data_IF_274053268284
#
_entry.id   IF_274053268284
#
_cell.length_a   1.000
_cell.length_b   1.000
_cell.length_c   1.000
_cell.angle_alpha   90.00
_cell.angle_beta   90.00
_cell.angle_gamma   90.00
#
_symmetry.space_group_name_H-M   'P 1'
#
loop_
_entity.id
_entity.type
_entity.pdbx_description
1 polymer ?
#
# COMPACT_ATOMS: atom_id res chain seq x y z
N UNK A 1 -39.11 -4.35 -0.96
CA UNK A 1 -37.47 -4.05 -0.24
C UNK A 1 -36.83 -4.90 -0.98
N UNK A 2 -36.32 -4.72 -2.00
CA UNK A 2 -35.52 -5.89 -3.06
C UNK A 2 -34.39 -6.52 -1.97
N UNK A 3 -34.37 -8.04 -1.40
CA UNK A 3 -33.45 -8.89 -0.76
C UNK A 3 -32.28 -8.62 -1.52
N UNK A 4 -31.02 -8.15 -0.95
CA UNK A 4 -29.56 -7.82 -0.80
C UNK A 4 -29.30 -9.39 -1.71
N UNK A 5 -28.36 -8.88 -2.59
CA UNK A 5 -28.40 -10.55 -3.56
C UNK A 5 -26.70 -10.67 -2.59
N UNK A 6 -26.93 -12.12 -1.99
CA UNK A 6 -25.96 -12.81 -1.61
C UNK A 6 -24.62 -12.92 -2.68
N UNK A 7 -23.53 -12.65 -2.79
CA UNK A 7 -22.46 -12.51 -3.77
C UNK A 7 -22.03 -13.75 -3.35
N UNK A 8 -20.91 -14.76 -4.36
CA UNK A 8 -19.56 -15.68 -4.29
C UNK A 8 -18.97 -14.75 -4.95
N UNK A 9 -17.26 -14.43 -3.67
CA UNK A 9 -16.55 -13.66 -4.24
C UNK A 9 -15.07 -14.40 -4.58
N UNK A 10 -14.15 -14.67 -5.60
CA UNK A 10 -12.74 -14.84 -4.80
C UNK A 10 -12.01 -13.78 -5.17
N UNK A 11 -10.77 -13.63 -3.99
CA UNK A 11 -10.34 -12.43 -4.08
C UNK A 11 -8.82 -12.84 -4.37
N UNK A 12 -8.03 -12.66 -5.15
CA UNK A 12 -6.68 -12.62 -5.51
C UNK A 12 -4.82 -11.68 -5.68
N UNK A 13 -4.74 -11.57 -4.18
CA UNK A 13 -3.96 -10.38 -3.85
C UNK A 13 -2.55 -11.00 -4.70
N UNK A 14 -1.72 -10.01 -5.25
CA UNK A 14 -0.23 -9.87 -5.43
C UNK A 14 0.43 -10.26 -3.93
N UNK A 15 1.63 -11.22 -4.17
CA UNK A 15 2.33 -11.29 -2.76
C UNK A 15 2.95 -10.63 -2.37
N UNK A 16 2.48 -9.56 -1.64
CA UNK A 16 3.08 -8.41 -0.72
C UNK A 16 2.13 -8.10 0.37
N UNK A 17 2.72 -7.71 1.83
CA UNK A 17 1.71 -7.92 2.77
C UNK A 17 1.35 -5.99 2.30
N UNK A 18 1.57 -5.66 1.68
CA UNK A 18 1.30 -3.93 1.48
C UNK A 18 -0.21 -4.11 0.44
N UNK A 19 -0.52 -5.21 -0.25
CA UNK A 19 -0.97 -5.78 -1.15
C UNK A 19 -2.40 -6.58 -0.05
N UNK A 20 -1.95 -7.95 0.32
CA UNK A 20 -2.30 -9.04 0.90
C UNK A 20 -3.48 -8.06 1.90
N UNK A 21 -3.32 -7.55 2.80
CA UNK A 21 -3.73 -6.42 3.86
C UNK A 21 -4.66 -6.05 3.55
N UNK A 22 -4.96 -4.64 2.51
CA UNK A 22 -5.91 -4.31 2.63
C UNK A 22 -7.32 -5.16 1.15
N UNK A 23 -6.61 -6.21 0.66
CA UNK A 23 -7.87 -6.95 0.39
C UNK A 23 -8.22 -7.94 1.54
N UNK A 24 -7.86 -8.38 2.55
CA UNK A 24 -7.99 -9.01 3.55
C UNK A 24 -9.31 -7.73 4.46
N UNK A 25 -9.16 -6.46 4.76
CA UNK A 25 -10.06 -5.75 5.13
C UNK A 25 -11.06 -5.93 4.37
N UNK A 26 -10.63 -5.78 2.80
CA UNK A 26 -12.08 -5.71 1.65
C UNK A 26 -12.56 -7.08 1.74
N UNK A 27 -12.27 -8.11 1.97
CA UNK A 27 -12.64 -9.49 2.32
C UNK A 27 -13.87 -9.46 3.87
N UNK A 28 -13.27 -8.89 4.83
CA UNK A 28 -13.46 -8.77 6.18
C UNK A 28 -15.01 -8.01 5.68
N UNK A 29 -15.49 -6.92 5.39
CA UNK A 29 -16.32 -6.68 4.88
C UNK A 29 -17.12 -6.91 4.08
N UNK A 30 -16.67 -7.38 3.17
CA UNK A 30 -17.64 -8.15 2.12
C UNK A 30 -18.76 -9.60 3.06
N UNK A 31 -17.74 -10.34 3.64
CA UNK A 31 -18.00 -11.19 5.15
C UNK A 31 -18.91 -10.74 5.64
N UNK A 32 -19.10 -9.49 6.05
CA UNK A 32 -19.92 -9.09 6.77
C UNK A 32 -21.13 -8.44 6.68
N UNK A 33 -20.94 -8.22 5.34
CA UNK A 33 -22.08 -7.66 4.59
C UNK A 33 -23.06 -9.19 3.88
N UNK A 34 -22.59 -10.56 4.48
CA UNK A 34 -23.29 -11.73 4.37
C UNK A 34 -23.19 -12.02 2.82
N UNK A 35 -21.69 -11.75 2.27
CA UNK A 35 -21.23 -12.55 0.69
C UNK A 35 -20.62 -13.51 1.35
N UNK A 36 -20.18 -14.41 0.39
CA UNK A 36 -19.09 -15.53 0.71
C UNK A 36 -17.81 -14.79 0.11
N UNK A 37 -16.97 -15.39 0.38
CA UNK A 37 -15.53 -14.43 0.32
C UNK A 37 -14.40 -16.10 0.37
N UNK A 38 -14.12 -16.38 -0.99
CA UNK A 38 -12.55 -17.14 -0.41
C UNK A 38 -11.47 -16.02 -1.01
N UNK A 39 -10.59 -16.27 -0.15
CA UNK A 39 -9.23 -16.13 -0.50
C UNK A 39 -8.12 -16.07 -0.47
N UNK A 40 -7.56 -16.35 -1.76
CA UNK A 40 -6.81 -17.01 -2.43
C UNK A 40 -5.61 -16.01 -1.91
N UNK A 41 -4.43 -17.43 -1.48
CA UNK A 41 -3.10 -17.02 -1.66
C UNK A 41 -2.15 -17.95 -1.35
N UNK A 42 -1.01 -18.19 -0.87
CA UNK A 42 -0.13 -19.13 -0.71
C UNK A 42 0.03 -19.76 0.50
N UNK A 43 0.51 -20.79 1.13
CA UNK A 43 0.34 -20.97 2.46
C UNK A 43 1.22 -20.75 3.57
N UNK A 44 2.25 -19.90 3.63
CA UNK A 44 3.24 -19.09 4.25
C UNK A 44 2.50 -18.05 4.64
N UNK A 45 1.90 -17.14 3.40
CA UNK A 45 1.20 -15.80 3.53
C UNK A 45 -0.23 -16.05 4.20
N UNK A 46 -0.95 -16.75 4.16
CA UNK A 46 -1.78 -17.01 4.69
C UNK A 46 -1.77 -17.34 6.11
N UNK A 47 -0.86 -18.26 6.58
CA UNK A 47 -0.88 -18.38 8.04
C UNK A 47 0.39 -17.25 8.70
N UNK A 48 1.09 -16.15 8.01
CA UNK A 48 1.02 -14.65 8.61
C UNK A 48 0.18 -13.69 8.40
N UNK A 49 -1.41 -14.03 8.05
CA UNK A 49 -2.11 -13.31 7.90
C UNK A 49 -2.49 -12.75 9.33
N UNK A 50 -2.74 -11.58 9.92
CA UNK A 50 -3.73 -10.80 11.44
C UNK A 50 -4.90 -12.22 11.72
N UNK A 51 -5.01 -12.35 12.53
CA UNK A 51 -6.27 -13.07 13.22
C UNK A 51 -7.60 -12.03 12.63
N UNK A 52 -8.83 -13.11 11.74
CA UNK A 52 -9.74 -11.90 11.55
C UNK A 52 -10.97 -12.26 12.71
N UNK A 53 -11.01 -11.02 13.20
CA UNK A 53 -12.25 -11.11 13.66
C UNK A 53 -13.79 -12.36 14.17
N UNK A 54 -14.06 -12.52 15.00
CA UNK A 54 -15.33 -13.61 14.91
C UNK A 54 -16.42 -13.20 14.37
N UNK A 55 -16.60 -11.70 14.32
CA UNK A 55 -17.87 -10.88 14.21
C UNK A 55 -18.22 -11.28 12.36
N UNK A 56 -18.08 -12.34 11.90
CA UNK A 56 -18.44 -12.28 10.79
C UNK A 56 -19.39 -12.99 10.06
N UNK A 57 -20.68 -12.71 9.59
CA UNK A 57 -21.73 -13.68 9.33
C UNK A 57 -21.47 -14.71 8.68
N UNK A 58 -20.46 -14.64 7.84
CA UNK A 58 -20.11 -15.73 6.90
C UNK A 58 -18.48 -16.07 7.02
N UNK A 59 -17.86 -17.12 7.77
CA UNK A 59 -16.32 -17.23 7.64
C UNK A 59 -15.54 -16.95 6.58
N UNK A 60 -14.60 -16.44 6.32
CA UNK A 60 -13.51 -16.48 5.13
C UNK A 60 -12.95 -17.60 5.15
N UNK A 61 -13.31 -17.84 3.66
CA UNK A 61 -12.56 -19.13 2.92
C UNK A 61 -11.09 -18.89 2.13
N UNK A 62 -9.84 -19.26 3.19
CA UNK A 62 -9.11 -19.27 2.77
C UNK A 62 -8.58 -20.99 1.68
N UNK A 63 -7.97 -20.23 0.77
CA UNK A 63 -7.12 -21.14 -0.25
C UNK A 63 -6.18 -20.71 -0.31
N UNK A 64 -5.42 -22.30 -0.35
CA UNK A 64 -3.56 -22.05 -0.56
C UNK A 64 -3.51 -22.61 -1.55
N UNK A 65 -3.14 -21.60 -2.50
CA UNK A 65 -2.02 -22.47 -3.55
C UNK A 65 -0.68 -22.15 -3.51
N UNK A 66 -0.08 -23.89 -3.65
CA UNK A 66 1.59 -23.98 -3.49
C UNK A 66 2.00 -23.09 -4.48
N UNK A 67 3.17 -22.30 -4.18
CA UNK A 67 3.69 -21.57 -5.12
C UNK A 67 5.25 -22.29 -5.82
N UNK A 68 4.63 -22.10 -7.29
CA UNK A 68 6.00 -22.71 -7.85
C UNK A 68 7.11 -22.69 -7.88
N UNK A 69 7.86 -23.69 -7.49
CA UNK A 69 9.92 -23.23 -7.34
C UNK A 69 10.26 -22.57 -8.15
N UNK A 70 11.22 -21.26 -8.21
CA UNK A 70 11.70 -20.77 -8.73
C UNK A 70 13.33 -20.81 -8.81
N UNK A 71 13.84 -20.85 -9.58
CA UNK A 71 15.39 -21.50 -9.52
C UNK A 71 16.34 -20.50 -8.92
N UNK A 72 15.59 -18.78 -8.58
CA UNK A 72 16.43 -17.41 -8.35
C UNK A 72 15.67 -17.29 -6.77
N UNK A 73 14.92 -17.60 -6.78
CA UNK A 73 14.09 -17.86 -5.34
C UNK A 73 14.52 -18.92 -4.45
N UNK A 74 14.27 -18.35 -2.62
CA UNK A 74 14.89 -19.55 -1.98
C UNK A 74 13.04 -20.09 -1.82
N UNK A 75 13.64 -21.76 -1.29
CA UNK A 75 12.47 -22.49 -1.35
C UNK A 75 11.26 -22.24 -0.56
N UNK A 76 11.28 -21.38 0.47
CA UNK A 76 10.32 -21.13 1.45
C UNK A 76 10.22 -19.54 1.49
N UNK A 77 10.79 -18.76 -0.30
CA UNK A 77 10.20 -17.69 -0.31
C UNK A 77 8.78 -17.43 -0.99
N UNK A 78 7.76 -16.91 -0.18
CA UNK A 78 6.58 -16.58 -0.56
C UNK A 78 5.61 -15.49 -0.93
N UNK A 79 6.24 -14.19 -0.55
CA UNK A 79 6.63 -12.95 -0.50
C UNK A 79 7.57 -12.19 -0.69
N UNK A 80 7.34 -10.75 -0.79
CA UNK A 80 8.78 -9.79 -1.40
C UNK A 80 9.08 -9.58 -0.07
N UNK A 81 8.80 -9.63 1.47
CA UNK A 81 9.08 -9.82 2.25
C UNK A 81 10.30 -10.60 2.98
N UNK A 82 10.26 -11.84 1.67
CA UNK A 82 11.10 -12.58 2.06
C UNK A 82 12.28 -12.38 1.44
N UNK A 83 12.50 -11.76 0.40
CA UNK A 83 13.88 -11.90 -0.91
C UNK A 83 13.97 -10.16 -0.94
N UNK A 84 15.37 -9.95 -1.44
CA UNK A 84 15.63 -8.17 -1.70
C UNK A 84 14.79 -8.30 -2.80
N UNK A 85 14.64 -6.55 -3.30
CA UNK A 85 14.12 -6.04 -4.71
C UNK A 85 14.45 -6.26 -5.75
N UNK A 86 15.73 -6.83 -5.93
CA UNK A 86 15.83 -7.21 -7.13
C UNK A 86 15.66 -8.15 -7.49
N UNK A 87 15.01 -9.55 -6.86
CA UNK A 87 14.46 -10.53 -6.54
C UNK A 87 12.57 -10.91 -6.97
N UNK A 88 12.27 -9.52 -6.79
CA UNK A 88 10.90 -9.27 -7.03
C UNK A 88 10.44 -9.87 -8.32
N UNK A 89 11.32 -9.73 -9.19
CA UNK A 89 10.21 -9.81 -10.57
C UNK A 89 10.45 -11.47 -11.26
N UNK A 90 11.35 -12.53 -9.94
CA UNK A 90 11.36 -13.60 -9.68
C UNK A 90 10.17 -14.25 -9.15
N UNK A 91 9.18 -13.28 -8.12
CA UNK A 91 8.40 -13.85 -7.61
C UNK A 91 7.21 -13.30 -8.62
N UNK A 92 6.75 -12.67 -9.09
CA UNK A 92 5.89 -12.63 -10.24
C UNK A 92 6.04 -13.87 -11.17
N UNK A 93 7.31 -14.28 -11.92
CA UNK A 93 7.00 -15.56 -12.30
C UNK A 93 6.85 -16.58 -11.76
N UNK A 94 7.18 -16.68 -10.48
CA UNK A 94 6.65 -18.10 -10.04
C UNK A 94 4.70 -17.89 -9.50
N UNK A 95 4.60 -16.27 -9.48
CA UNK A 95 2.75 -16.07 -9.33
C UNK A 95 2.37 -16.45 -10.48
N UNK A 96 2.97 -16.43 -11.82
CA UNK A 96 2.17 -16.56 -12.87
C UNK A 96 1.97 -18.06 -13.43
N UNK A 97 3.09 -19.01 -12.60
CA UNK A 97 3.18 -19.91 -12.72
C UNK A 97 1.83 -20.77 -11.98
N UNK A 98 1.08 -20.18 -10.88
CA UNK A 98 -0.23 -20.35 -10.53
C UNK A 98 -1.77 -19.96 -11.12
N UNK A 99 -1.41 -19.97 -12.56
CA UNK A 99 -2.29 -19.93 -13.48
C UNK A 99 -3.59 -20.76 -14.14
N UNK A 100 -2.42 -22.32 -13.55
CA UNK A 100 -3.66 -23.73 -13.83
C UNK A 100 -4.17 -23.74 -12.95
N UNK A 101 -4.23 -23.59 -11.37
CA UNK A 101 -4.71 -23.91 -10.43
C UNK A 101 -5.74 -23.14 -10.21
N UNK A 102 -5.43 -21.42 -10.66
CA UNK A 102 -6.38 -20.47 -10.75
C UNK A 102 -7.45 -20.93 -11.59
N UNK A 103 -7.43 -21.20 -12.93
CA UNK A 103 -8.42 -21.53 -14.03
C UNK A 103 -9.06 -23.23 -13.48
N UNK A 104 -8.89 -23.65 -13.18
CA UNK A 104 -8.92 -24.65 -12.18
C UNK A 104 -9.91 -24.83 -10.96
N UNK A 105 -9.56 -23.82 -10.16
CA UNK A 105 -10.42 -23.07 -9.22
C UNK A 105 -11.94 -22.13 -9.83
N UNK A 106 -11.84 -21.49 -10.63
CA UNK A 106 -12.48 -20.74 -11.17
C UNK A 106 -13.55 -22.01 -11.88
N UNK A 107 -13.45 -22.61 -12.68
CA UNK A 107 -14.37 -23.65 -13.19
C UNK A 107 -14.59 -24.33 -12.47
N UNK A 108 -14.33 -25.01 -11.13
CA UNK A 108 -15.37 -25.52 -9.92
C UNK A 108 -15.93 -24.95 -9.56
N UNK A 109 -15.87 -23.08 -8.80
CA UNK A 109 -16.37 -23.12 -7.68
C UNK A 109 -17.54 -21.59 -8.60
N UNK A 110 -16.98 -21.36 -9.97
CA UNK A 110 -17.57 -20.52 -10.73
C UNK A 110 -18.46 -19.06 -9.39
N UNK A 111 -17.23 -18.61 -9.05
CA UNK A 111 -17.92 -17.42 -8.76
C UNK A 111 -18.65 -16.48 -9.03
N UNK A 112 -19.18 -15.63 -8.37
CA UNK A 112 -20.26 -14.21 -9.06
C UNK A 112 -18.89 -13.58 -9.63
N UNK A 113 -17.89 -13.04 -9.31
CA UNK A 113 -16.74 -11.94 -8.79
C UNK A 113 -15.31 -12.52 -8.57
N UNK A 114 -14.21 -12.60 -9.76
CA UNK A 114 -13.18 -12.40 -9.18
C UNK A 114 -12.73 -10.82 -8.77
N UNK A 115 -12.08 -10.53 -7.73
CA UNK A 115 -11.45 -9.40 -7.30
C UNK A 115 -10.00 -9.33 -6.98
N UNK A 116 -8.82 -8.93 -8.67
CA UNK A 116 -7.76 -9.30 -8.49
C UNK A 116 -6.37 -8.44 -8.55
N UNK A 117 -5.56 -8.05 -8.13
CA UNK A 117 -3.94 -6.97 -8.17
C UNK A 117 -3.98 -6.83 -9.81
N UNK A 118 -2.73 -6.22 -9.53
CA UNK A 118 -2.27 -5.49 -10.63
C UNK A 118 -1.11 -6.65 -11.13
N UNK A 119 -0.88 -7.45 -10.76
CA UNK A 119 0.56 -8.75 -11.17
C UNK A 119 -0.47 -10.17 -12.29
N UNK A 120 -1.55 -10.49 -11.97
CA UNK A 120 -1.93 -11.77 -12.79
C UNK A 120 -2.16 -11.36 -14.01
N UNK A 121 -1.73 -10.65 -15.74
CA UNK A 121 -2.13 -10.26 -16.45
C UNK A 121 -2.68 -11.57 -17.67
N UNK A 122 -2.48 -12.27 -16.96
CA UNK A 122 -3.28 -13.88 -17.84
C UNK A 122 -4.48 -14.11 -17.13
N UNK A 123 -5.21 -13.72 -15.64
CA UNK A 123 -6.65 -13.67 -15.29
C UNK A 123 -7.81 -13.44 -16.63
N UNK A 124 -7.35 -12.30 -16.66
CA UNK A 124 -8.71 -11.48 -17.02
C UNK A 124 -9.58 -12.53 -18.27
N UNK A 125 -8.70 -12.89 -19.28
CA UNK A 125 -8.98 -13.82 -20.49
C UNK A 125 -9.13 -15.40 -19.86
N UNK A 126 -8.82 -15.38 -18.62
CA UNK A 126 -9.67 -17.10 -18.57
C UNK A 126 -11.00 -16.70 -17.52
N UNK A 127 -10.79 -15.90 -16.98
CA UNK A 127 -12.32 -15.44 -16.19
C UNK A 127 -13.18 -15.03 -17.10
N UNK A 128 -13.15 -14.52 -18.20
CA UNK A 128 -13.87 -14.23 -19.33
C UNK A 128 -15.05 -15.25 -19.85
N UNK A 129 -13.59 -16.16 -20.13
CA UNK A 129 -14.09 -17.57 -21.06
C UNK A 129 -14.94 -18.29 -19.88
N UNK A 130 -14.87 -18.42 -18.96
CA UNK A 130 -15.44 -18.89 -17.62
C UNK A 130 -17.04 -18.31 -17.39
N UNK A 131 -17.19 -17.07 -18.58
CA UNK A 131 -18.26 -15.60 -17.98
C UNK A 131 -18.26 -15.35 -16.27
N UNK A 132 -17.03 -15.22 -15.59
CA UNK A 132 -16.70 -15.02 -14.51
C UNK A 132 -16.35 -13.68 -14.47
N UNK A 133 -17.33 -12.63 -13.40
CA UNK A 133 -17.06 -10.94 -13.32
C UNK A 133 -15.98 -10.95 -12.73
N UNK A 134 -14.97 -9.91 -13.53
CA UNK A 134 -13.83 -9.38 -13.01
C UNK A 134 -13.81 -7.64 -12.21
N UNK A 135 -13.22 -8.01 -11.13
CA UNK A 135 -12.76 -6.67 -10.60
C UNK A 135 -10.96 -6.04 -10.26
N UNK A 136 -10.94 -4.83 -10.94
CA UNK A 136 -9.31 -4.87 -10.24
C UNK A 136 -9.44 -3.74 -8.96
N UNK A 137 -8.62 -4.48 -7.96
CA UNK A 137 -8.70 -4.06 -7.06
C UNK A 137 -7.12 -3.00 -6.81
N UNK A 138 -7.04 -2.16 -6.51
CA UNK A 138 -6.04 -1.02 -6.84
C UNK A 138 -5.87 -0.58 -5.37
N UNK A 139 -4.50 -1.69 -4.89
CA UNK A 139 -4.29 -0.76 -3.19
C UNK A 139 -3.21 0.21 -3.73
N UNK A 140 -2.57 0.99 -5.27
CA UNK A 140 -2.76 2.36 -5.08
C UNK A 140 -3.73 3.53 -4.86
N UNK A 141 -2.93 4.26 -4.95
CA UNK A 141 -3.66 5.77 -5.24
C UNK A 141 -4.51 6.21 -6.37
N UNK A 142 -5.14 6.91 -6.76
CA UNK A 142 -5.54 7.39 -8.18
C UNK A 142 -4.37 8.17 -8.91
N UNK A 143 -3.84 9.00 -8.16
CA UNK A 143 -2.59 9.96 -8.58
C UNK A 143 -1.65 9.17 -8.92
N UNK A 144 -1.23 8.13 -8.17
CA UNK A 144 -0.53 7.46 -8.64
C UNK A 144 -0.88 6.31 -10.17
N UNK A 145 -1.76 6.08 -10.41
CA UNK A 145 -2.57 5.27 -11.19
C UNK A 145 -2.55 6.10 -12.28
N UNK A 146 -2.93 7.25 -12.31
CA UNK A 146 -2.70 8.44 -13.54
C UNK A 146 -1.55 8.88 -13.82
N UNK A 147 -0.17 8.67 -12.83
CA UNK A 147 0.94 8.83 -13.42
C UNK A 147 1.88 7.84 -13.96
N UNK A 148 1.31 6.75 -14.17
CA UNK A 148 2.05 5.86 -14.78
C UNK A 148 0.98 4.88 -15.61
N UNK A 149 -0.36 5.66 -15.49
CA UNK A 149 -1.50 5.06 -16.71
C UNK A 149 -1.90 6.28 -17.52
N UNK A 150 -1.36 6.48 -18.86
CA UNK A 150 -1.66 6.92 -20.09
C UNK A 150 -3.01 6.04 -19.94
N UNK A 151 -3.64 5.92 -21.23
CA UNK A 151 -4.89 4.79 -21.49
C UNK A 151 -4.04 3.12 -21.20
N UNK A 152 -5.26 2.92 -21.27
CA UNK A 152 -4.89 0.96 -21.31
C UNK A 152 -4.39 0.37 -22.12
N UNK A 153 -4.55 1.23 -23.36
CA UNK A 153 -3.78 0.86 -24.90
C UNK A 153 -2.23 1.26 -24.43
N UNK A 154 -2.28 1.92 -23.95
CA UNK A 154 -0.86 2.71 -23.58
C UNK A 154 0.04 1.85 -22.94
N UNK A 155 -0.24 1.31 -21.76
CA UNK A 155 0.10 0.57 -20.99
C UNK A 155 0.97 -0.85 -21.35
N UNK A 156 -0.26 -1.33 -22.24
CA UNK A 156 -0.23 -2.97 -22.82
C UNK A 156 0.98 -2.59 -24.17
N UNK A 157 0.64 -1.29 -24.75
CA UNK A 157 1.23 -1.26 -26.35
C UNK A 157 2.59 -0.20 -26.11
N UNK A 158 2.24 0.16 -25.36
CA UNK A 158 3.47 1.88 -25.39
C UNK A 158 2.55 3.22 -25.60
N UNK A 159 2.71 3.94 -25.58
CA UNK A 159 2.43 5.39 -25.56
C UNK A 159 3.20 5.59 -26.65
N UNK A 160 2.60 6.31 -28.06
CA UNK A 160 3.67 6.86 -29.24
C UNK A 160 3.48 8.23 -29.35
N UNK A 161 3.03 9.13 -28.26
CA UNK A 161 2.94 10.42 -28.05
C UNK A 161 3.74 11.02 -27.01
N UNK A 162 4.00 10.37 -25.82
CA UNK A 162 4.39 10.40 -24.23
C UNK A 162 5.20 9.17 -23.75
N UNK A 163 5.85 8.72 -24.48
CA UNK A 163 6.56 7.07 -24.46
C UNK A 163 8.17 8.05 -22.43
N UNK A 164 7.04 7.48 -21.84
CA UNK A 164 7.87 7.82 -20.69
C UNK A 164 9.02 6.43 -20.27
N UNK A 165 10.27 6.79 -20.87
CA UNK A 165 11.40 5.78 -20.64
C UNK A 165 12.90 6.46 -20.19
N UNK A 166 12.64 8.31 -19.92
CA UNK A 166 13.67 8.29 -18.78
C UNK A 166 13.66 9.08 -18.15
N UNK A 167 14.56 9.27 -17.47
CA UNK A 167 14.67 10.04 -16.28
C UNK A 167 13.77 11.51 -16.41
N UNK A 168 13.98 12.29 -17.39
CA UNK A 168 13.79 13.57 -17.48
C UNK A 168 12.04 13.59 -17.67
N UNK A 169 11.50 12.37 -18.37
CA UNK A 169 10.43 12.06 -18.15
C UNK A 169 9.44 11.98 -17.02
N UNK A 170 10.24 11.79 -15.88
CA UNK A 170 9.36 11.22 -14.64
C UNK A 170 9.55 12.50 -13.54
N UNK A 171 10.11 13.94 -14.25
CA UNK A 171 10.60 14.70 -13.21
C UNK A 171 10.05 15.99 -13.50
N UNK A 172 8.71 15.86 -14.68
CA UNK A 172 7.12 16.33 -15.34
C UNK A 172 5.97 15.65 -14.44
N UNK A 173 5.43 16.48 -14.83
CA UNK A 173 3.79 16.00 -15.32
C UNK A 173 3.47 15.43 -16.11
N UNK A 174 3.17 13.98 -16.59
CA UNK A 174 2.57 13.59 -17.45
C UNK A 174 1.58 14.34 -18.39
N UNK A 175 1.74 14.52 -20.13
CA UNK A 175 0.75 15.36 -20.96
C UNK A 175 -0.82 14.91 -20.94
N UNK A 176 -1.08 13.72 -20.26
CA UNK A 176 -2.15 12.87 -20.56
C UNK A 176 -3.11 13.72 -19.12
N UNK A 177 -2.52 14.31 -18.05
CA UNK A 177 -3.13 14.78 -16.84
C UNK A 177 -3.34 16.60 -17.21
N UNK A 178 -5.00 16.50 -17.47
CA UNK A 178 -5.47 17.76 -18.28
C UNK A 178 -5.51 19.11 -17.11
N UNK A 179 -5.25 18.93 -16.01
CA UNK A 179 -5.08 19.82 -14.95
C UNK A 179 -3.54 20.33 -14.51
N UNK A 180 -3.81 21.45 -13.59
CA UNK A 180 -2.39 21.68 -13.27
C UNK A 180 -1.97 20.89 -12.23
N UNK A 181 -0.38 20.64 -12.37
CA UNK A 181 -0.20 19.88 -11.16
C UNK A 181 1.25 20.32 -10.96
N UNK A 182 2.21 19.92 -10.06
CA UNK A 182 3.43 19.66 -9.55
C UNK A 182 3.83 18.03 -8.96
N UNK A 183 2.93 17.15 -9.70
CA UNK A 183 3.19 15.87 -9.21
C UNK A 183 4.07 15.38 -10.40
N UNK A 184 5.62 14.99 -9.95
CA UNK A 184 6.81 14.59 -10.15
C UNK A 184 7.39 13.88 -9.32
N UNK A 185 8.33 13.07 -9.84
CA UNK A 185 9.23 12.38 -8.95
C UNK A 185 10.32 13.22 -8.72
N UNK A 186 11.59 12.92 -8.03
CA UNK A 186 12.87 13.92 -7.62
C UNK A 186 13.64 13.24 -8.76
N UNK A 187 14.85 13.50 -8.92
CA UNK A 187 15.59 12.83 -10.27
C UNK A 187 16.56 11.58 -10.12
N UNK A 188 16.84 11.96 -8.76
CA UNK A 188 16.91 10.53 -8.36
C UNK A 188 16.18 8.89 -8.60
N UNK A 189 14.90 9.57 -7.52
CA UNK A 189 13.74 8.44 -8.23
C UNK A 189 13.69 8.58 -9.48
N UNK A 190 13.74 9.07 -10.46
CA UNK A 190 13.50 8.93 -11.97
C UNK A 190 14.41 7.88 -12.86
N UNK A 191 15.58 8.45 -12.03
CA UNK A 191 16.28 7.65 -12.89
C UNK A 191 16.13 6.18 -12.23
N UNK A 192 15.81 5.94 -10.92
CA UNK A 192 15.97 3.97 -10.64
C UNK A 192 14.38 3.75 -11.60
N UNK A 193 13.43 4.63 -11.80
CA UNK A 193 11.99 3.88 -12.30
C UNK A 193 12.84 3.81 -14.20
N UNK A 194 13.63 5.05 -14.59
CA UNK A 194 14.18 4.70 -16.10
C UNK A 194 14.57 3.49 -15.97
N UNK A 195 15.85 3.59 -15.36
CA UNK A 195 16.71 2.19 -14.95
C UNK A 195 15.75 0.93 -15.16
N UNK A 196 14.75 0.50 -14.57
CA UNK A 196 14.27 -0.29 -14.24
C UNK A 196 13.19 -0.76 -15.25
N UNK A 197 12.85 0.01 -15.96
CA UNK A 197 12.11 0.12 -17.48
C UNK A 197 12.91 -0.11 -18.06
N UNK A 198 14.56 0.66 -18.07
CA UNK A 198 15.53 -0.48 -19.29
C UNK A 198 16.18 -1.44 -19.43
N UNK A 199 16.08 -2.32 -17.74
CA UNK A 199 16.09 -3.04 -17.82
C UNK A 199 15.65 -4.31 -17.74
N UNK A 200 14.99 -4.80 -19.44
CA UNK A 200 14.54 -5.84 -19.63
C UNK A 200 15.12 -6.67 -19.32
N UNK A 201 14.60 -7.49 -18.20
CA UNK A 201 14.77 -8.73 -18.04
C UNK A 201 13.62 -9.88 -18.92
N UNK A 202 13.61 -10.82 -19.40
CA UNK A 202 12.80 -11.96 -20.51
C UNK A 202 11.29 -11.79 -20.12
N UNK A 203 10.95 -11.12 -19.11
CA UNK A 203 9.66 -10.98 -18.03
C UNK A 203 9.01 -9.67 -18.56
N UNK A 204 7.48 -10.40 -17.96
CA UNK A 204 6.41 -8.85 -18.18
C UNK A 204 6.42 -7.77 -17.34
N UNK A 205 6.70 -6.79 -17.81
CA UNK A 205 6.33 -5.77 -17.21
C UNK A 205 4.95 -5.43 -16.29
N UNK A 206 5.56 -4.48 -15.68
CA UNK A 206 4.78 -4.34 -14.04
C UNK A 206 3.20 -3.23 -15.27
N UNK A 207 3.74 -2.52 -16.04
CA UNK A 207 2.95 -1.49 -16.83
C UNK A 207 1.82 -2.18 -17.70
N UNK A 208 2.68 -3.67 -18.17
CA UNK A 208 1.78 -4.25 -19.54
C UNK A 208 1.05 -5.30 -18.06
N UNK A 209 1.08 -5.74 -17.42
CA UNK A 209 0.34 -6.35 -16.10
C UNK A 209 -0.91 -5.58 -16.02
N UNK A 210 -0.03 -4.56 -15.05
CA UNK A 210 -1.68 -3.14 -14.76
C UNK A 210 -2.78 -2.65 -16.41
N UNK A 211 -1.57 -2.50 -17.29
CA UNK A 211 -2.29 -2.42 -18.41
C UNK A 211 -3.35 -3.43 -18.44
N UNK A 212 -3.08 -5.10 -19.06
CA UNK A 212 -3.73 -6.50 -18.97
C UNK A 212 -5.21 -6.50 -18.08
N UNK A 213 -4.63 -6.20 -16.77
CA UNK A 213 -5.97 -6.24 -15.53
C UNK A 213 -6.70 -5.66 -15.68
N UNK A 214 -6.23 -4.19 -15.82
CA UNK A 214 -7.15 -3.09 -16.50
C UNK A 214 -8.26 -3.65 -17.53
N UNK A 215 -7.81 -3.89 -18.67
CA UNK A 215 -8.27 -4.29 -20.07
C UNK A 215 -9.42 -4.80 -19.28
N UNK A 216 -8.92 -6.06 -18.84
CA UNK A 216 -10.03 -7.64 -18.53
C UNK A 216 -11.04 -7.29 -17.73
N UNK A 217 -10.60 -5.90 -16.94
CA UNK A 217 -12.14 -5.45 -15.85
C UNK A 217 -13.19 -5.31 -16.18
N UNK A 218 -14.10 -5.50 -15.49
CA UNK A 218 -15.68 -4.74 -15.47
C UNK A 218 -15.23 -3.26 -14.87
N UNK A 219 -14.54 -3.30 -13.63
CA UNK A 219 -14.77 -2.06 -12.89
C UNK A 219 -13.42 -2.11 -12.33
N UNK A 220 -13.03 -1.15 -12.22
CA UNK A 220 -11.78 -0.61 -10.96
C UNK A 220 -12.21 0.21 -9.59
N UNK A 221 -12.26 -0.98 -8.58
CA UNK A 221 -12.24 -0.36 -7.08
C UNK A 221 -10.42 0.20 -7.10
N UNK A 222 -10.92 1.28 -6.76
CA UNK A 222 -9.50 2.32 -6.40
C UNK A 222 -9.19 2.56 -4.50
N UNK A 223 -8.60 2.24 -3.95
CA UNK A 223 -8.24 2.52 -2.54
C UNK A 223 -7.85 4.10 -2.00
N UNK A 224 -8.98 4.26 -2.18
CA UNK A 224 -8.88 6.13 -2.11
C UNK A 224 -10.15 6.51 -2.11
N UNK A 225 -10.60 8.03 -1.71
CA UNK A 225 -12.21 8.73 -1.32
C UNK A 225 -12.05 9.79 -2.37
N UNK A 226 -13.15 10.13 -2.45
CA UNK A 226 -13.38 11.64 -3.09
C UNK A 226 -13.26 12.81 -2.67
N UNK A 227 -12.71 12.69 -0.71
CA UNK A 227 -12.36 13.33 -0.13
C UNK A 227 -11.33 14.42 -0.28
N UNK A 228 -10.58 12.85 -0.78
CA UNK A 228 -8.69 12.98 -0.91
C UNK A 228 -8.13 13.73 -2.46
N UNK A 229 -8.62 13.04 -3.10
CA UNK A 229 -8.35 12.67 -4.70
C UNK A 229 -8.97 12.76 -6.04
N UNK A 230 -10.18 13.79 -5.77
CA UNK A 230 -11.70 13.46 -6.93
C UNK A 230 -11.29 13.90 -8.14
N UNK A 231 -10.42 14.86 -8.24
CA UNK A 231 -9.80 15.47 -9.89
C UNK A 231 -9.05 13.90 -10.42
N UNK A 232 -7.84 13.13 -9.51
CA UNK A 232 -7.31 12.20 -9.86
C UNK A 232 -8.08 11.16 -10.33
N UNK A 233 -9.42 10.43 -9.07
CA UNK A 233 -10.35 9.58 -9.19
C UNK A 233 -10.93 9.58 -10.62
N UNK A 234 -11.54 10.76 -10.94
CA UNK A 234 -12.38 11.22 -12.30
C UNK A 234 -11.31 10.85 -13.68
N UNK A 235 -9.86 11.39 -13.17
CA UNK A 235 -9.12 10.99 -14.43
C UNK A 235 -8.98 9.37 -14.56
N UNK A 236 -8.87 8.93 -13.82
CA UNK A 236 -8.69 7.19 -13.77
C UNK A 236 -9.95 6.27 -14.35
N UNK A 237 -11.17 7.31 -14.42
CA UNK A 237 -11.81 6.44 -15.11
C UNK A 237 -11.82 7.13 -16.86
N UNK A 238 -11.49 8.03 -17.01
CA UNK A 238 -11.44 8.76 -18.49
C UNK A 238 -10.18 8.26 -19.10
N UNK A 239 -9.31 7.88 -18.34
CA UNK A 239 -8.05 7.32 -19.13
C UNK A 239 -8.60 5.96 -19.52
N UNK A 240 -8.80 5.18 -18.82
CA UNK A 240 -8.94 3.55 -18.88
C UNK A 240 -10.59 3.41 -19.36
N UNK A 241 -11.88 4.27 -19.80
CA UNK A 241 -12.68 4.01 -19.84
C UNK A 241 -13.71 3.03 -19.33
N UNK A 242 -13.64 2.93 -17.99
CA UNK A 242 -14.05 2.24 -17.27
C UNK A 242 -14.83 2.93 -16.06
N UNK A 243 -16.16 2.33 -15.07
CA UNK A 243 -16.27 2.44 -13.57
C UNK A 243 -14.99 2.66 -12.56
N UNK A 244 -15.50 3.63 -12.19
CA UNK A 244 -14.55 3.97 -10.82
C UNK A 244 -14.80 3.68 -9.44
N UNK A 245 -14.69 3.07 -8.84
CA UNK A 245 -15.05 3.04 -7.58
C UNK A 245 -14.10 2.99 -6.53
N UNK A 246 -13.89 4.26 -5.67
CA UNK A 246 -13.14 4.40 -4.41
C UNK A 246 -13.75 3.46 -3.74
N UNK A 247 -13.08 2.75 -2.77
CA UNK A 247 -13.39 1.43 -1.55
C UNK A 247 -12.84 2.19 0.14
N UNK A 248 -12.81 3.66 0.09
CA UNK A 248 -12.24 4.40 0.86
C UNK A 248 -10.70 3.75 1.37
N UNK A 249 -10.27 3.99 2.23
CA UNK A 249 -9.08 3.82 2.54
C UNK A 249 -8.96 2.79 3.67
N UNK A 250 -9.78 2.28 3.56
CA UNK A 250 -9.41 0.42 4.30
C UNK A 250 -8.39 0.84 5.91
N UNK A 251 -8.06 1.46 6.47
CA UNK A 251 -7.56 1.71 7.29
C UNK A 251 -7.69 0.11 8.41
N UNK A 252 -6.43 -0.82 9.10
CA UNK A 252 -6.75 -2.18 9.28
C UNK A 252 -7.51 -1.79 10.71
N UNK A 253 -8.18 -2.92 10.96
CA UNK A 253 -8.99 -2.90 12.17
C UNK A 253 -8.30 -2.84 13.65
N UNK A 254 -8.37 -2.48 14.68
CA UNK A 254 -7.91 -2.41 15.89
C UNK A 254 -8.02 -3.45 15.86
N UNK A 255 -7.05 -4.55 16.78
CA UNK A 255 -6.99 -5.78 17.79
C UNK A 255 -6.53 -5.47 18.72
N UNK A 256 -7.14 -5.56 19.56
CA UNK A 256 -6.75 -5.20 21.03
C UNK A 256 -6.71 -7.02 21.45
N UNK A 257 -5.46 -7.64 20.89
CA UNK A 257 -5.15 -8.98 21.70
C UNK A 257 -4.10 -8.25 23.43
N UNK A 258 -4.80 -8.47 24.34
CA UNK A 258 -4.50 -7.93 25.34
C UNK A 258 -3.23 -9.00 25.66
N UNK A 259 -2.76 -9.65 25.21
CA UNK A 259 -1.68 -10.83 25.83
C UNK A 259 -0.21 -10.45 24.97
N UNK A 260 0.09 -9.68 24.55
CA UNK A 260 1.04 -9.03 23.57
C UNK A 260 1.93 -8.91 24.71
N UNK A 261 3.43 -9.50 25.15
CA UNK A 261 4.47 -9.21 26.01
C UNK A 261 5.27 -8.18 25.86
N UNK A 262 5.27 -8.39 24.06
CA UNK A 262 6.06 -6.70 23.39
C UNK A 262 5.51 -5.65 23.51
N UNK A 263 3.99 -5.60 23.15
CA UNK A 263 3.33 -3.96 23.77
C UNK A 263 3.16 -3.43 25.26
N UNK A 264 3.42 -4.18 26.12
CA UNK A 264 3.71 -3.68 27.60
C UNK A 264 4.68 -3.01 27.86
N UNK A 265 5.87 -3.84 26.99
CA UNK A 265 7.44 -2.98 27.32
C UNK A 265 7.36 -1.58 26.47
N UNK A 266 6.69 -1.70 25.35
CA UNK A 266 6.53 -0.56 24.21
C UNK A 266 5.90 0.71 25.19
N UNK A 267 4.02 0.03 26.05
CA UNK A 267 3.32 1.03 26.22
C UNK A 267 4.21 1.32 27.64
N UNK A 268 4.70 0.86 28.32
CA UNK A 268 5.52 1.40 29.73
C UNK A 268 7.00 2.43 29.12
N UNK A 269 7.33 2.38 28.67
CA UNK A 269 8.48 3.43 27.77
C UNK A 269 7.66 4.44 27.68
N UNK A 270 6.74 4.57 26.33
CA UNK A 270 5.65 5.91 25.81
C UNK A 270 4.83 5.99 26.94
N UNK A 271 4.37 5.90 28.29
CA UNK A 271 4.07 6.38 29.09
C UNK A 271 4.94 7.26 30.27
N UNK A 272 6.24 6.77 30.36
CA UNK A 272 7.11 7.93 30.47
C UNK A 272 7.32 8.83 30.01
N UNK A 273 6.92 9.38 28.71
CA UNK A 273 7.07 10.47 27.93
C UNK A 273 5.66 11.44 27.80
N UNK A 274 6.13 12.59 27.72
CA UNK A 274 5.09 13.68 27.54
C UNK A 274 4.13 13.86 26.56
N UNK A 275 3.37 14.01 26.62
CA UNK A 275 2.38 14.13 24.95
C UNK A 275 2.64 14.90 24.55
N UNK A 276 2.56 13.88 23.11
CA UNK A 276 3.23 14.36 21.89
C UNK A 276 4.33 15.16 21.64
N UNK A 277 5.50 14.24 22.43
CA UNK A 277 6.80 14.43 22.51
C UNK A 277 7.33 13.68 21.13
N UNK A 278 6.74 12.24 21.48
CA UNK A 278 7.58 11.02 20.79
C UNK A 278 7.71 11.45 18.97
N UNK A 279 8.34 10.71 18.63
CA UNK A 279 8.88 10.85 16.75
C UNK A 279 8.70 9.19 17.28
N UNK A 280 7.42 8.46 16.29
CA UNK A 280 7.76 6.82 15.60
C UNK A 280 8.53 6.98 14.26
N UNK A 281 8.93 6.38 14.54
CA UNK A 281 9.97 5.72 12.93
C UNK A 281 9.71 4.34 12.50
N UNK A 282 9.28 4.09 11.61
CA UNK A 282 8.97 2.73 10.71
C UNK A 282 8.97 3.22 9.15
N UNK A 283 10.12 2.48 8.82
CA UNK A 283 10.37 2.10 7.27
C UNK A 283 9.45 1.43 6.92
N UNK A 284 7.92 0.22 7.14
CA UNK A 284 8.10 -0.71 6.49
C UNK A 284 8.73 -1.87 6.87
N UNK A 285 8.15 -3.59 6.14
CA UNK A 285 8.97 -4.23 6.33
C UNK A 285 9.47 -4.52 4.73
N UNK A 286 8.74 -3.50 3.78
CA UNK A 286 9.50 -3.80 2.33
C UNK A 286 11.26 -2.91 2.27
N UNK A 287 11.42 -1.77 3.32
CA UNK A 287 12.26 -0.76 2.85
C UNK A 287 13.76 -1.97 3.71
N UNK A 288 14.53 -1.99 2.86
CA UNK A 288 15.79 -2.51 3.76
C UNK A 288 16.91 -1.18 3.08
N UNK A 289 16.92 -0.64 4.17
CA UNK A 289 18.36 0.36 4.47
C UNK A 289 19.50 0.00 4.13
N UNK A 290 20.71 0.43 3.87
CA UNK A 290 21.85 0.29 3.49
C UNK A 290 22.39 0.26 5.38
N UNK A 291 23.64 0.50 5.50
CA UNK A 291 24.72 0.68 6.65
C UNK A 291 24.35 2.21 6.54
N UNK A 292 24.95 3.13 5.50
CA UNK A 292 24.87 4.16 5.07
C UNK A 292 23.66 4.85 5.95
N UNK A 293 22.44 4.71 4.72
CA UNK A 293 21.38 5.24 5.93
C UNK A 293 21.34 5.03 6.99
N UNK A 294 20.85 3.91 7.49
CA UNK A 294 21.21 3.47 8.88
C UNK A 294 22.03 4.09 10.05
N UNK A 295 23.22 4.72 9.31
CA UNK A 295 24.04 5.42 10.46
C UNK A 295 23.55 7.03 10.28
N UNK A 296 23.13 7.33 9.06
CA UNK A 296 22.76 8.76 9.49
C UNK A 296 21.24 9.08 9.95
N UNK A 297 20.07 8.08 9.79
CA UNK A 297 18.92 8.10 10.00
C UNK A 297 19.22 8.08 11.87
N UNK A 298 20.03 7.05 12.05
CA UNK A 298 20.40 6.89 14.09
C UNK A 298 21.16 8.16 14.47
N UNK A 299 22.35 9.04 13.33
CA UNK A 299 22.82 9.92 13.87
C UNK A 299 21.71 11.27 13.89
N UNK A 300 20.88 11.32 12.89
CA UNK A 300 20.03 12.28 12.80
C UNK A 300 18.89 12.36 13.76
N UNK A 301 18.99 11.32 14.09
CA UNK A 301 17.64 10.75 15.48
C UNK A 301 18.43 11.39 16.78
N UNK A 302 19.73 10.96 17.18
CA UNK A 302 20.62 11.27 18.47
C UNK A 302 20.94 12.72 18.31
N UNK A 303 21.23 13.48 16.91
CA UNK A 303 20.98 14.91 16.63
C UNK A 303 19.93 15.37 16.81
N UNK A 304 18.66 14.90 16.53
CA UNK A 304 17.67 15.78 16.78
C UNK A 304 17.10 16.22 18.31
N UNK A 305 18.03 15.47 19.56
CA UNK A 305 17.47 15.67 20.84
C UNK A 305 16.08 15.02 21.21
N UNK A 306 15.19 14.82 20.31
CA UNK A 306 13.74 14.45 20.40
C UNK A 306 13.47 12.75 21.14
N UNK A 307 12.86 12.59 21.92
CA UNK A 307 12.36 11.24 22.35
C UNK A 307 11.79 10.50 21.06
N UNK A 308 12.34 9.30 20.59
CA UNK A 308 12.30 8.26 19.19
C UNK A 308 11.86 7.31 20.03
N UNK A 309 11.03 6.54 18.97
CA UNK A 309 10.71 4.58 19.17
C UNK A 309 11.00 4.60 17.65
N UNK A 310 12.37 3.43 17.46
CA UNK A 310 12.20 3.18 16.10
C UNK A 310 11.95 1.49 16.31
N UNK A 311 11.05 1.59 14.94
CA UNK A 311 10.46 0.09 14.73
C UNK A 311 11.32 -0.47 13.89
N UNK A 312 12.78 -0.72 14.08
CA UNK A 312 13.78 -1.22 13.35
C UNK A 312 13.77 -2.68 13.75
N UNK A 313 13.33 -3.58 11.79
CA UNK A 313 13.41 -4.84 11.80
C UNK A 313 14.89 -5.49 11.27
N UNK A 314 15.03 -6.34 11.91
CA UNK A 314 16.48 -6.96 12.27
C UNK A 314 17.05 -7.91 10.71
N UNK A 315 17.66 -7.16 10.12
CA UNK A 315 17.89 -8.05 8.65
C UNK A 315 18.79 -9.42 9.30
N UNK A 316 18.81 -10.74 8.32
CA UNK A 316 19.42 -11.90 8.90
C UNK A 316 20.76 -11.53 8.73
N UNK A 317 21.87 -10.72 8.52
CA UNK A 317 22.66 -10.02 8.60
C UNK A 317 22.62 -8.62 9.93
N UNK A 318 23.13 -8.39 11.26
CA UNK A 318 23.07 -7.84 12.38
C UNK A 318 22.99 -6.15 11.75
N UNK A 319 21.66 -5.98 11.62
CA UNK A 319 22.19 -4.43 11.61
C UNK A 319 22.84 -3.90 12.68
N UNK A 320 24.19 -2.90 11.94
CA UNK A 320 25.16 -2.11 12.71
C UNK A 320 24.35 -0.92 12.98
N UNK A 321 23.89 -0.56 14.48
CA UNK A 321 23.58 0.61 14.54
C UNK A 321 24.91 1.22 15.21
N UNK A 322 25.33 2.62 15.03
CA UNK A 322 26.61 3.17 15.27
C UNK A 322 27.52 3.11 16.35
N UNK A 323 28.34 2.60 16.91
CA UNK A 323 29.12 2.05 18.04
C UNK A 323 28.26 2.78 19.43
N UNK A 324 28.18 2.59 20.21
CA UNK A 324 27.46 3.04 21.22
C UNK A 324 26.22 4.24 21.45
N UNK A 325 25.57 4.04 20.15
CA UNK A 325 24.25 4.54 19.64
C UNK A 325 22.85 4.23 20.62
N UNK A 326 23.08 3.31 21.27
CA UNK A 326 22.23 2.89 21.98
C UNK A 326 22.43 3.68 23.58
N UNK A 327 23.35 3.47 24.04
CA UNK A 327 24.02 4.23 25.16
C UNK A 327 24.10 5.70 25.05
N UNK A 328 24.59 6.42 24.22
CA UNK A 328 24.29 7.75 24.14
C UNK A 328 22.60 8.70 24.15
N UNK A 329 21.46 7.54 23.32
CA UNK A 329 20.70 7.48 23.47
C UNK A 329 19.60 6.93 24.27
N UNK A 330 19.95 6.60 25.49
CA UNK A 330 19.66 5.88 26.33
C UNK A 330 18.74 6.68 28.15
N UNK A 331 17.30 6.78 27.25
CA UNK A 331 16.26 7.14 28.01
C UNK A 331 15.46 8.12 27.13
N UNK A 332 16.27 8.76 26.18
CA UNK A 332 15.79 9.70 25.08
C UNK A 332 14.64 8.78 23.65
N UNK A 333 15.74 7.37 23.50
CA UNK A 333 14.73 6.78 22.50
C UNK A 333 14.66 5.43 22.59
N UNK A 334 14.12 4.55 22.24
CA UNK A 334 13.68 3.17 22.33
C UNK A 334 14.15 2.54 20.56
N UNK A 335 15.06 1.18 21.20
CA UNK A 335 14.96 0.72 19.19
C UNK A 335 14.64 -0.56 19.61
N UNK A 336 13.43 -0.64 18.98
CA UNK A 336 12.79 -2.14 19.00
C UNK A 336 12.57 -2.75 17.51
N UNK A 337 13.43 -4.17 17.83
CA UNK A 337 13.52 -4.87 16.83
C UNK A 337 12.24 -6.30 16.52
N UNK A 338 11.43 -6.13 17.74
CA UNK A 338 10.47 -7.48 17.60
C UNK A 338 9.90 -7.31 16.54
N UNK A 339 8.19 -7.31 16.67
CA UNK A 339 7.26 -7.11 15.82
C UNK A 339 6.65 -6.24 17.06
N UNK A 340 5.73 -5.22 16.47
CA UNK A 340 4.59 -4.47 17.29
C UNK A 340 3.95 -3.86 16.28
N UNK A 341 2.40 -3.54 17.16
CA UNK A 341 1.19 -3.53 16.37
C UNK A 341 1.47 -1.75 16.36
N UNK A 342 2.12 -1.02 15.00
CA UNK A 342 2.26 -0.28 14.41
C UNK A 342 0.99 0.92 14.79
N UNK A 343 -0.47 0.24 14.47
CA UNK A 343 -1.52 1.21 14.98
C UNK A 343 -1.79 1.66 16.61
N UNK A 344 -1.04 0.44 16.84
CA UNK A 344 -1.01 1.12 19.22
C UNK A 344 -0.56 1.88 19.42
N UNK A 345 1.31 1.88 18.62
CA UNK A 345 2.32 3.24 18.61
C UNK A 345 1.03 4.29 18.31
N UNK A 346 0.86 4.21 17.31
CA UNK A 346 0.75 5.32 16.18
C UNK A 346 -0.90 6.31 17.47
N UNK A 347 -1.39 5.33 17.71
CA UNK A 347 -2.78 5.74 18.58
C UNK A 347 -2.01 6.41 19.78
N UNK A 348 -1.00 5.74 20.35
CA UNK A 348 -0.67 6.44 21.57
C UNK A 348 -0.24 8.19 22.03
N UNK A 349 -1.28 8.80 23.11
CA UNK A 349 -0.75 10.41 23.19
C UNK A 349 0.77 10.35 23.34
N UNK A 350 1.65 9.79 23.29
CA UNK A 350 2.98 10.69 23.63
C UNK A 350 3.33 10.29 22.21
N UNK A 351 2.98 9.63 21.21
CA UNK A 351 3.63 10.15 19.80
C UNK A 351 3.05 11.43 19.53
N UNK A 352 3.92 12.17 18.90
CA UNK A 352 3.59 13.40 18.22
C UNK A 352 4.21 13.83 16.94
N UNK A 353 4.35 12.38 15.68
CA UNK A 353 4.80 12.76 14.55
C UNK A 353 5.15 10.82 14.13
N UNK A 354 5.14 10.86 12.81
CA UNK A 354 5.76 9.92 12.29
C UNK A 354 6.49 9.80 11.30
N UNK A 355 7.85 9.53 11.29
CA UNK A 355 8.57 9.30 10.14
C UNK A 355 8.17 7.84 9.55
N UNK A 356 7.58 8.09 8.45
CA UNK A 356 7.76 7.18 7.63
C UNK A 356 8.18 6.99 5.94
N UNK A 357 8.24 5.49 5.69
CA UNK A 357 8.99 5.66 4.09
C UNK A 357 7.83 6.00 3.27
N UNK A 358 6.67 6.52 3.35
CA UNK A 358 5.52 6.88 2.80
C UNK A 358 4.61 6.19 1.85
N UNK A 359 4.58 4.71 2.19
CA UNK A 359 4.16 3.79 1.58
C UNK A 359 2.78 3.69 2.32
N UNK A 360 1.24 3.44 0.80
CA UNK A 360 -0.08 4.19 1.24
C UNK A 360 -0.25 3.52 2.50
N UNK A 361 -0.21 2.38 3.23
CA UNK A 361 -0.95 1.95 4.18
C UNK A 361 -0.62 2.41 5.44
N UNK A 362 1.40 2.91 5.26
CA UNK A 362 1.16 3.49 6.29
C UNK A 362 1.24 5.06 7.07
N UNK A 363 0.75 5.90 5.56
CA UNK A 363 0.18 7.02 5.61
C UNK A 363 -1.07 7.15 5.94
N UNK A 364 -2.34 6.04 5.52
CA UNK A 364 -3.50 6.00 6.17
C UNK A 364 -3.64 5.74 7.77
N UNK A 365 -2.13 4.94 8.09
CA UNK A 365 -2.47 4.56 9.80
C UNK A 365 -1.98 5.29 10.39
N UNK A 366 -0.56 6.77 10.03
CA UNK A 366 -0.05 8.00 10.49
C UNK A 366 -1.15 9.25 10.57
N UNK A 367 -2.18 9.08 9.59
CA UNK A 367 -2.84 10.19 9.19
C UNK A 367 -4.40 9.89 10.07
N UNK A 368 -5.07 8.41 9.87
CA UNK A 368 -5.66 8.17 11.09
C UNK A 368 -5.41 8.31 12.56
N UNK A 369 -4.85 8.89 12.85
CA UNK A 369 -4.40 9.33 14.15
C UNK A 369 -4.27 10.89 14.24
N UNK A 370 -4.04 11.39 12.90
CA UNK A 370 -3.68 13.13 12.66
C UNK A 370 -1.91 13.54 13.33
N UNK A 371 -1.63 12.16 13.19
CA UNK A 371 0.04 12.29 13.46
C UNK A 371 0.81 13.39 12.11
N UNK A 372 1.26 14.13 12.20
CA UNK A 372 2.12 15.01 11.44
C UNK A 372 3.07 13.97 10.33
N UNK A 373 3.56 13.83 9.44
CA UNK A 373 4.29 13.04 8.95
C UNK A 373 5.85 13.60 8.65
N UNK A 374 6.93 13.21 8.68
CA UNK A 374 8.34 13.51 8.68
C UNK A 374 8.27 12.19 7.35
N UNK A 375 8.71 12.78 6.14
CA UNK A 375 8.55 11.52 4.49
C UNK A 375 10.02 11.32 4.19
N UNK A 376 10.08 9.85 4.24
CA UNK A 376 11.41 9.90 4.04
C UNK A 376 11.09 8.40 2.60
N UNK A 377 10.46 8.88 1.64
CA UNK A 377 10.36 7.99 0.41
C UNK A 377 11.06 6.82 -0.46
N UNK A 378 11.67 5.73 -0.41
CA UNK A 378 12.58 4.82 -1.03
C UNK A 378 11.92 3.88 -2.06
N UNK A 379 10.62 3.85 -2.54
CA UNK A 379 9.92 3.17 -3.69
C UNK A 379 8.92 3.26 -4.46
N UNK A 380 9.27 3.56 -5.47
CA UNK A 380 7.98 3.83 -6.87
C UNK A 380 6.90 4.99 -6.25
N UNK A 381 5.91 4.33 -5.97
CA UNK A 381 4.54 5.00 -5.14
C UNK A 381 5.12 6.43 -4.06
N UNK A 382 5.66 5.42 -3.13
CA UNK A 382 6.22 6.29 -2.17
C UNK A 382 7.03 8.15 -2.71
N UNK A 383 7.69 7.70 -3.62
CA UNK A 383 8.08 9.63 -4.03
C UNK A 383 7.05 10.42 -4.44
N UNK A 384 6.05 9.92 -4.88
CA UNK A 384 4.52 10.28 -5.27
C UNK A 384 4.05 10.99 -4.24
N UNK A 385 3.86 9.94 -3.21
CA UNK A 385 2.64 9.97 -1.87
C UNK A 385 3.49 11.53 -1.29
N UNK A 386 5.30 10.65 -0.73
CA UNK A 386 6.05 11.83 -0.26
C UNK A 386 5.05 13.43 -1.27
N UNK A 387 5.57 13.89 -1.61
CA UNK A 387 5.21 15.04 -3.19
C UNK A 387 3.61 15.70 -2.52
N UNK A 388 3.10 14.70 -2.37
CA UNK A 388 1.37 15.49 -2.42
C UNK A 388 0.92 15.67 -0.73
N UNK A 389 2.15 14.80 -0.07
CA UNK A 389 1.83 15.16 1.61
C UNK A 389 2.08 16.28 2.20
N UNK A 390 3.80 16.30 1.18
CA UNK A 390 4.79 17.42 1.33
C UNK A 390 4.07 18.62 1.21
N UNK A 391 3.33 18.77 -0.17
CA UNK A 391 2.95 20.19 -0.60
C UNK A 391 1.09 20.57 -0.04
N UNK A 392 0.64 19.70 0.44
CA UNK A 392 -0.83 19.73 1.78
C UNK A 392 0.21 20.31 2.88
N UNK A 393 1.00 20.42 3.26
CA UNK A 393 1.78 20.77 4.55
C UNK A 393 1.31 19.78 5.77
N UNK A 394 0.91 18.13 5.55
CA UNK A 394 0.74 17.78 6.27
C UNK A 394 2.15 16.69 6.61
N UNK A 395 2.88 17.01 6.18
CA UNK A 395 4.14 16.51 6.50
C UNK A 395 5.73 17.00 5.95
N UNK A 396 6.52 16.88 6.11
CA UNK A 396 7.73 17.76 5.67
C UNK A 396 8.78 16.53 5.00
N UNK A 397 9.11 16.32 3.61
CA UNK A 397 9.84 15.57 3.28
C UNK A 397 11.26 15.50 3.40
N UNK A 398 11.97 14.88 3.93
CA UNK A 398 13.54 15.06 4.34
C UNK A 398 14.12 15.66 3.13
N UNK A 399 14.94 16.27 2.81
CA UNK A 399 15.36 16.64 2.19
C UNK A 399 17.00 15.65 1.92
N UNK A 400 17.09 15.20 0.12
CA UNK A 400 17.83 14.36 -0.05
C UNK A 400 18.74 14.81 -1.74
N UNK A 401 19.80 14.42 -1.69
CA UNK A 401 20.60 14.62 -2.67
C UNK A 401 19.89 14.41 -4.48
N UNK A 402 19.48 14.70 -5.18
CA UNK A 402 19.06 15.00 -6.25
C UNK A 402 19.13 14.19 -7.53
N UNK A 403 21.26 13.76 -7.55
CA UNK A 403 21.70 12.81 -7.96
C UNK A 403 22.15 11.72 -7.50
N UNK A 404 22.08 11.44 -6.41
CA UNK A 404 22.37 10.06 -5.90
C UNK A 404 21.45 9.78 -4.84
N UNK A 405 20.18 10.49 -4.54
CA UNK A 405 19.37 10.23 -3.29
C UNK A 405 20.29 10.09 -1.53
N UNK A 406 21.05 10.33 -1.35
CA UNK A 406 21.38 10.22 0.05
C UNK A 406 21.05 11.52 0.78
N UNK A 407 20.70 11.04 1.88
CA UNK A 407 20.18 12.09 3.04
C UNK A 407 21.50 12.28 4.16
N UNK A 408 21.32 13.33 4.99
CA UNK A 408 22.06 13.65 5.82
C UNK A 408 21.27 13.12 7.19
N UNK A 409 22.16 12.87 8.13
CA UNK A 409 21.99 13.35 10.11
C UNK A 409 20.76 14.65 10.42
N UNK A 410 21.72 16.08 9.35
CA UNK A 410 21.51 16.98 9.81
C UNK A 410 19.93 17.22 9.17
N UNK A 411 20.07 16.59 8.08
CA UNK A 411 18.41 16.63 6.98
C UNK A 411 17.21 15.96 8.25
N UNK A 412 18.02 15.16 8.42
CA UNK A 412 16.59 14.31 9.37
C UNK A 412 16.87 15.17 10.74
N UNK A 413 17.76 15.22 11.34
CA UNK A 413 17.37 16.32 13.31
C UNK A 413 16.63 17.49 12.29
N UNK A 414 16.72 18.04 11.07
CA UNK A 414 16.33 19.19 11.07
C UNK A 414 14.94 18.84 10.70
N UNK A 415 14.44 18.35 9.52
CA UNK A 415 12.78 17.53 9.23
C UNK A 415 12.32 17.25 10.52
N UNK A 416 12.89 16.80 11.45
CA UNK A 416 12.16 16.28 12.80
C UNK A 416 11.84 17.36 13.82
N UNK A 417 13.01 18.25 13.90
CA UNK A 417 12.73 19.54 14.70
C UNK A 417 11.52 20.62 14.18
N UNK A 418 11.67 20.54 12.92
CA UNK A 418 10.29 21.29 12.38
C UNK A 418 9.07 20.86 12.44
N UNK A 419 8.82 19.61 12.60
CA UNK A 419 7.44 18.87 12.56
C UNK A 419 7.07 19.17 14.25
N UNK A 420 8.17 18.51 15.18
CA UNK A 420 8.46 18.32 16.80
C UNK A 420 8.26 19.81 18.01
N UNK A 421 9.05 20.85 17.41
CA UNK A 421 9.26 21.82 18.68
C UNK A 421 9.44 23.00 17.86
N UNK A 422 9.49 23.56 16.10
CA UNK A 422 9.29 24.36 15.50
C UNK A 422 8.21 25.64 15.68
N UNK A 423 8.19 26.46 15.94
CA UNK A 423 7.22 28.03 15.97
C UNK A 423 6.62 27.61 14.83
N UNK A 424 6.50 26.96 13.66
CA UNK A 424 6.00 26.48 12.38
C UNK A 424 5.05 25.00 12.59
N UNK A 425 5.36 24.80 13.51
CA UNK A 425 4.88 22.96 13.25
C UNK A 425 3.43 23.10 13.64
N UNK A 426 2.83 24.33 14.01
CA UNK A 426 1.44 23.79 13.93
C UNK A 426 0.66 24.26 12.91
N UNK A 427 1.64 24.62 11.50
CA UNK A 427 0.82 24.33 10.32
C UNK A 427 0.89 23.00 9.59
N UNK A 428 1.85 21.63 10.29
CA UNK A 428 1.85 20.70 9.67
C UNK A 428 0.78 19.93 10.88
N UNK A 429 0.50 20.24 12.03
CA UNK A 429 -0.73 19.36 13.36
C UNK A 429 -1.70 19.66 12.91
N UNK A 430 -2.12 21.06 12.37
CA UNK A 430 -3.40 21.49 11.99
C UNK A 430 -3.93 20.79 10.89
N UNK A 431 -2.82 20.45 10.24
CA UNK A 431 -3.47 19.97 8.55
C UNK A 431 -3.34 18.54 8.77
N UNK A 432 -2.67 18.09 9.69
CA UNK A 432 -2.63 16.41 9.67
C UNK A 432 -3.87 16.08 10.44
N UNK A 433 -4.66 16.48 11.68
CA UNK A 433 -6.05 17.03 12.15
C UNK A 433 -6.83 17.61 11.20
N UNK A 434 -7.07 18.11 10.39
CA UNK A 434 -7.60 17.84 9.01
C UNK A 434 -8.12 16.76 8.54
N UNK A 435 -7.11 16.33 8.13
CA UNK A 435 -6.66 14.61 7.36
C UNK A 435 -7.37 13.71 8.38
N UNK A 436 -7.40 13.79 9.30
CA UNK A 436 -7.60 12.79 10.27
C UNK A 436 -9.11 12.61 10.53
N UNK A 437 -9.76 13.72 10.40
CA UNK A 437 -11.18 14.21 9.35
C UNK A 437 -11.67 12.75 8.70
N UNK A 438 -10.90 12.87 7.83
CA UNK A 438 -11.22 12.07 6.39
C UNK A 438 -10.61 10.60 6.67
N UNK A 439 -9.26 10.46 7.15
CA UNK A 439 -8.73 9.36 7.15
C UNK A 439 -8.99 8.20 8.04
N UNK A 440 -9.44 8.99 9.43
CA UNK A 440 -10.57 8.59 10.71
C UNK A 440 -12.16 8.06 10.33
N UNK A 441 -12.98 8.50 10.07
CA UNK A 441 -14.11 8.14 9.25
C UNK A 441 -14.01 7.24 8.71
N UNK A 442 -14.92 6.25 9.95
CA UNK A 442 -15.09 5.32 9.50
C UNK A 442 -16.60 5.04 8.70
N UNK A 443 -17.20 5.65 9.01
CA UNK A 443 -18.50 5.83 8.67
C UNK A 443 -18.49 6.31 6.89
N UNK A 444 -17.75 7.37 6.53
CA UNK A 444 -17.04 7.58 5.34
C UNK A 444 -16.77 6.26 4.63
N UNK A 445 -15.45 5.51 4.90
CA UNK A 445 -14.89 4.36 4.12
C UNK A 445 -16.08 3.24 4.57
N UNK A 446 -17.19 2.95 4.94
CA UNK A 446 -18.20 2.33 4.75
C UNK A 446 -19.41 2.67 4.20
N UNK A 447 -19.24 3.86 3.54
CA UNK A 447 -20.57 3.69 2.85
C UNK A 447 -19.36 4.04 1.33
N UNK A 448 -18.34 4.28 0.83
CA UNK A 448 -17.65 3.55 -0.34
C UNK A 448 -17.96 2.00 -0.77
N UNK A 449 -17.19 1.46 0.83
CA UNK A 449 -17.35 0.20 0.49
C UNK A 449 -18.86 -0.68 -0.10
N UNK A 450 -20.28 0.22 0.67
CA UNK A 450 -21.24 -0.28 0.66
C UNK A 450 -21.68 -0.38 -0.85
N UNK A 451 -20.85 1.30 -1.48
CA UNK A 451 -21.72 1.43 -2.36
C UNK A 451 -20.74 0.48 -3.91
N UNK A 452 -19.15 0.29 -3.38
CA UNK A 452 -18.93 -0.65 -4.44
C UNK A 452 -19.76 -1.66 -4.18
N UNK A 453 -20.23 -3.14 -3.18
CA UNK A 453 -20.75 -3.99 -3.42
C UNK A 453 -22.14 -3.75 -3.77
N UNK A 454 -22.47 -2.41 -3.58
CA UNK A 454 -24.03 -2.62 -4.19
C UNK A 454 -23.94 -2.41 -5.90
N UNK A 455 -23.10 -1.73 -6.51
CA UNK A 455 -22.40 -2.00 -7.86
C UNK A 455 -22.42 -3.31 -8.14
N UNK A 456 -21.65 -4.08 -7.40
CA UNK A 456 -21.68 -5.93 -7.77
C UNK A 456 -22.71 -6.51 -7.63
N UNK A 457 -23.73 -6.21 -6.65
CA UNK A 457 -24.78 -6.92 -6.67
C UNK A 457 -25.67 -6.74 -7.79
N UNK A 458 -26.01 -5.49 -8.06
CA UNK A 458 -26.41 -4.92 -9.55
C UNK A 458 -26.65 -5.73 -10.60
N UNK A 459 -25.02 -5.25 -10.73
CA UNK A 459 -24.50 -6.02 -12.18
C UNK A 459 -24.60 -7.40 -12.21
N UNK A 460 -24.17 -7.93 -11.36
CA UNK A 460 -24.64 -9.75 -11.08
C UNK A 460 -26.29 -10.33 -11.63
N UNK A 461 -27.07 -9.34 -11.00
CA UNK A 461 -28.42 -9.66 -10.91
C UNK A 461 -28.84 -8.81 -12.49
N UNK A 462 -28.29 -8.09 -13.10
CA UNK A 462 -28.66 -7.50 -14.72
C UNK A 462 -28.17 -8.68 -15.67
N UNK A 463 -27.19 -9.62 -15.01
CA UNK A 463 -26.37 -10.52 -16.02
C UNK A 463 -27.25 -11.80 -16.16
N UNK A 464 -27.61 -12.19 -15.04
CA UNK A 464 -28.73 -13.40 -14.63
C UNK A 464 -29.89 -13.27 -15.13
N UNK A 465 -30.10 -11.92 -15.03
CA UNK A 465 -31.96 -11.40 -15.96
C UNK A 465 -31.65 -11.56 -17.47
N UNK A 466 -30.26 -11.05 -17.77
CA UNK A 466 -30.13 -11.22 -19.42
C UNK A 466 -29.87 -12.65 -19.66
N UNK A 467 -29.28 -13.41 -18.80
CA UNK A 467 -29.22 -14.87 -19.22
C UNK A 467 -30.38 -15.75 -19.40
N UNK A 468 -31.71 -15.51 -18.47
CA UNK A 468 -32.93 -15.94 -18.44
C UNK A 468 -33.71 -15.40 -19.72
N UNK A 469 -33.27 -14.41 -19.90
CA UNK A 469 -34.19 -13.70 -21.56
C UNK A 469 -33.62 -14.43 -22.86
N UNK A 470 -32.68 -15.05 -22.59
CA UNK A 470 -31.81 -15.63 -23.76
C UNK A 470 -32.27 -16.78 -24.09
N UNK A 471 -32.71 -17.43 -22.96
CA UNK A 471 -33.78 -19.03 -22.93
C UNK A 471 -34.96 -19.05 -22.79
#
# INVERSE_FOLDING_TARGET
MSQNKKLDIAMFPYLAFGHIIPYLELAQFFSQKGHQVTFISTPRNIDRLPIVAPHSIFPIKFVKFTLPSHKHLPSDAEATTDIPLYKHQYLKEAYDGLQGDLASFLENSKPDWIIYDFAPYWLPPIAAKLGVSCAHFSTLNAWTLCFFGPSTNALINGDEEDARTEPEHFIVPPKWIPFETNLAFHLYQAKEIAGGIRFKTSCVSDLYRLGSVISGSDVLAVRSCMELEPEWLQLVGALHQKPVFPVGLLPPSFHNNDDDHYWHTINEWLETKSKSSVVFVALGSEVKLNEEDITELALGLELSKLPFLWALRKQQDEVALPNGFEDRTRGQGLIWTSWASQIRILAHESVGSFLTHCGWNSIIEGLHFGRPLVLLPFYLDQGLNGKVFAEKKVGVEIPRNEEDGRFTRSSVAESLKLVMVDENRHVYLDNAKKMRVVFGDKNLHDAYMYNFVKYLENRTSQKQKKAKSEI
#
